data_IF_251027207784
#
_entry.id   IF_251027207784
#
_cell.length_a   1.000
_cell.length_b   1.000
_cell.length_c   1.000
_cell.angle_alpha   90.00
_cell.angle_beta   90.00
_cell.angle_gamma   90.00
#
_symmetry.space_group_name_H-M   'P 1'
#
loop_
_entity.id
_entity.type
_entity.pdbx_description
1 polymer ?
#
# COMPACT_ATOMS: atom_id res chain seq x y z
N UNK A 1 -14.55 10.14 1.16
CA UNK A 1 -12.82 9.84 1.51
C UNK A 1 -12.24 9.22 2.56
N UNK A 2 -13.00 9.11 4.08
CA UNK A 2 -12.80 7.84 4.51
C UNK A 2 -12.74 6.48 4.33
N UNK A 3 -14.47 6.40 3.74
CA UNK A 3 -14.15 5.02 3.00
C UNK A 3 -13.40 4.14 1.92
N UNK A 4 -13.27 5.62 1.03
CA UNK A 4 -11.82 5.38 -0.23
C UNK A 4 -10.94 5.09 0.56
N UNK A 5 -10.38 5.89 1.38
CA UNK A 5 -8.57 6.00 2.23
C UNK A 5 -9.00 4.40 2.78
N UNK A 6 -10.00 3.58 3.59
CA UNK A 6 -9.87 2.55 3.90
C UNK A 6 -9.99 1.54 3.18
N UNK A 7 -10.59 1.53 1.92
CA UNK A 7 -10.22 0.77 0.94
C UNK A 7 -8.74 0.44 0.82
N UNK A 8 -8.17 1.56 -0.14
CA UNK A 8 -6.83 1.84 -0.39
C UNK A 8 -6.20 1.13 0.85
N UNK A 9 -6.30 1.23 1.84
CA UNK A 9 -4.97 0.84 3.36
C UNK A 9 -5.46 -0.59 2.85
N UNK A 10 -6.56 -0.93 2.92
CA UNK A 10 -6.76 -2.29 3.21
C UNK A 10 -6.05 -3.37 2.04
N UNK A 11 -6.43 -3.00 0.59
CA UNK A 11 -5.79 -3.18 -0.67
C UNK A 11 -3.86 -2.87 -0.46
N UNK A 12 -3.89 -2.22 -0.35
CA UNK A 12 -2.05 -1.97 0.04
C UNK A 12 -1.41 -2.97 0.84
N UNK A 13 -1.59 -2.68 2.25
CA UNK A 13 -1.46 -3.62 3.47
C UNK A 13 -1.85 -5.05 2.44
N UNK A 14 -2.71 -5.44 2.08
CA UNK A 14 -2.42 -7.44 1.29
C UNK A 14 -1.88 -7.21 0.42
N UNK A 15 -1.48 -6.50 -0.53
CA UNK A 15 -0.03 -6.44 -1.59
C UNK A 15 0.97 -6.19 -0.42
N UNK A 16 1.31 -5.78 0.26
CA UNK A 16 2.31 -5.64 1.09
C UNK A 16 2.70 -6.90 1.96
N UNK A 17 1.58 -7.58 2.59
CA UNK A 17 2.10 -9.18 2.63
C UNK A 17 2.38 -9.65 1.69
N UNK A 18 1.91 -9.66 0.18
CA UNK A 18 2.27 -10.40 -0.66
C UNK A 18 3.72 -10.25 -1.24
N UNK A 19 4.40 -8.87 -1.39
CA UNK A 19 5.53 -8.43 -1.57
C UNK A 19 6.29 -8.83 -0.31
N UNK A 20 6.22 -9.03 1.03
CA UNK A 20 6.98 -9.16 2.03
C UNK A 20 7.02 -10.93 1.76
N UNK A 21 6.42 -11.68 1.38
CA UNK A 21 6.42 -13.13 1.10
C UNK A 21 7.44 -13.42 0.16
N UNK A 22 6.92 -12.87 -0.74
CA UNK A 22 7.58 -12.56 -2.40
C UNK A 22 9.55 -12.13 -1.69
N UNK A 23 9.73 -11.50 -1.40
CA UNK A 23 11.28 -11.07 -0.37
C UNK A 23 11.55 -12.52 0.19
N UNK A 24 10.47 -13.01 1.37
CA UNK A 24 11.21 -13.88 1.97
C UNK A 24 11.35 -15.30 1.28
N UNK A 25 10.86 -15.35 -0.13
CA UNK A 25 10.97 -16.43 -0.69
C UNK A 25 11.77 -16.33 -2.02
N UNK A 26 12.62 -15.27 -1.93
CA UNK A 26 13.64 -15.01 -2.91
C UNK A 26 12.94 -15.15 -4.35
N UNK A 27 11.54 -14.61 -4.41
CA UNK A 27 10.85 -15.00 -5.67
C UNK A 27 11.13 -13.63 -6.43
N UNK A 28 11.46 -13.38 -7.38
CA UNK A 28 11.22 -11.79 -8.13
C UNK A 28 10.29 -11.58 -8.42
N UNK A 29 10.06 -9.62 -8.30
CA UNK A 29 8.94 -9.21 -8.59
C UNK A 29 8.30 -9.38 -9.76
N UNK A 30 6.93 -10.03 -9.38
CA UNK A 30 6.09 -10.67 -10.39
C UNK A 30 5.70 -9.15 -11.79
N UNK A 31 6.30 -7.94 -12.18
CA UNK A 31 6.48 -6.78 -12.60
C UNK A 31 8.43 -7.12 -12.68
N UNK A 32 8.45 -7.61 -14.18
CA UNK A 32 10.16 -7.76 -14.39
C UNK A 32 11.08 -6.71 -14.14
N UNK A 33 12.01 -6.48 -13.67
CA UNK A 33 12.89 -5.50 -13.41
C UNK A 33 12.79 -4.10 -12.61
N UNK A 34 11.63 -4.58 -12.05
CA UNK A 34 11.42 -3.66 -10.82
C UNK A 34 11.86 -3.85 -9.01
N UNK A 35 12.29 -3.37 -8.29
CA UNK A 35 12.03 -4.06 -6.95
C UNK A 35 11.02 -4.68 -6.35
N UNK A 36 11.56 -5.39 -5.33
CA UNK A 36 10.50 -5.72 -4.31
C UNK A 36 10.35 -4.27 -3.20
N UNK A 37 9.65 -3.70 -2.39
CA UNK A 37 8.19 -4.19 -2.69
C UNK A 37 7.84 -3.39 -4.02
N UNK A 38 6.83 -3.68 -4.58
CA UNK A 38 6.05 -3.40 -6.23
C UNK A 38 5.72 -1.77 -5.84
N UNK A 39 5.96 -1.59 -7.02
CA UNK A 39 6.08 0.59 -6.80
C UNK A 39 4.60 0.39 -6.61
N UNK A 40 3.69 -0.42 -7.45
CA UNK A 40 2.52 -0.47 -7.14
C UNK A 40 1.77 -0.22 -5.40
N UNK A 41 2.13 -1.29 -4.82
CA UNK A 41 2.24 -1.43 -3.67
C UNK A 41 2.12 -0.23 -2.62
N UNK A 42 3.35 0.79 -2.85
CA UNK A 42 3.56 2.05 -2.42
C UNK A 42 3.43 3.02 -2.81
N UNK A 43 2.62 3.00 -4.18
CA UNK A 43 1.55 3.99 -4.63
C UNK A 43 0.10 3.78 -3.71
N UNK A 44 -0.49 2.37 -3.74
CA UNK A 44 -1.77 2.49 -3.18
C UNK A 44 -1.59 2.59 -1.08
N UNK A 45 -0.81 2.35 -1.14
CA UNK A 45 -0.15 2.39 0.08
C UNK A 45 -0.85 3.88 0.70
N UNK A 46 0.70 4.67 0.01
CA UNK A 46 0.77 6.34 -0.31
C UNK A 46 0.10 6.99 -0.34
N UNK A 47 -1.28 6.55 -0.95
CA UNK A 47 -2.41 7.67 -1.38
C UNK A 47 -3.35 7.22 -0.49
N UNK A 48 -3.57 5.46 0.52
CA UNK A 48 -4.24 5.79 0.85
C UNK A 48 -4.24 6.33 2.38
N UNK A 49 -2.58 6.70 2.93
CA UNK A 49 -2.32 7.08 3.93
C UNK A 49 -2.69 8.57 3.65
N UNK A 50 -2.34 9.17 2.67
CA UNK A 50 -3.04 10.79 2.53
C UNK A 50 -4.31 10.95 2.41
N UNK A 51 -4.88 10.05 1.69
CA UNK A 51 -6.28 10.26 2.22
C UNK A 51 -6.97 9.73 3.25
N UNK A 52 -6.43 8.87 3.87
CA UNK A 52 -6.91 8.78 5.82
C UNK A 52 -6.25 10.25 6.53
N UNK A 53 -5.33 10.43 6.34
CA UNK A 53 -4.57 11.63 6.92
C UNK A 53 -5.31 13.11 6.76
N UNK A 54 -6.23 13.14 5.19
CA UNK A 54 -6.90 14.58 5.38
C UNK A 54 -8.59 14.40 5.49
N UNK A 55 -8.24 12.93 5.58
CA UNK A 55 -9.66 13.32 5.80
C UNK A 55 -10.75 12.32 7.35
N UNK A 56 -9.87 12.23 8.30
CA UNK A 56 -9.85 11.77 9.30
C UNK A 56 -10.16 12.87 10.04
N UNK A 57 -10.96 12.54 11.23
CA UNK A 57 -11.04 13.83 11.76
C UNK A 57 -10.25 13.93 13.54
N UNK A 58 -9.11 12.85 13.16
CA UNK A 58 -7.99 13.03 14.66
C UNK A 58 -7.11 13.97 13.93
N UNK A 59 -6.83 14.28 12.52
CA UNK A 59 -5.78 14.92 12.52
C UNK A 59 -6.66 16.34 11.75
N UNK A 60 -7.76 16.69 12.02
CA UNK A 60 -8.51 18.04 12.25
C UNK A 60 -8.69 19.01 13.30
N UNK A 61 -7.61 19.51 13.26
CA UNK A 61 -7.70 20.07 14.58
C UNK A 61 -8.97 21.28 14.27
#
# INVERSE_FOLDING_TARGET
MLATSKWFLLVGSALLIIDAILIVAKIPNPIPGFPLPCPVTWCVLGVGLLLFAISSKAFKN
#
